data_IF_632930406207
#
_entry.id   IF_632930406207
#
_cell.length_a   1.000
_cell.length_b   1.000
_cell.length_c   1.000
_cell.angle_alpha   90.00
_cell.angle_beta   90.00
_cell.angle_gamma   90.00
#
_symmetry.space_group_name_H-M   'P 1'
#
loop_
_entity.id
_entity.type
_entity.pdbx_description
1 polymer ?
#
# COMPACT_ATOMS: atom_id res chain seq x y z
N UNK A 1 -19.45 -8.83 6.82
CA UNK A 1 -19.78 -8.70 5.82
C UNK A 1 -18.92 -9.25 4.96
N UNK A 2 -18.88 -10.43 3.66
CA UNK A 2 -18.16 -10.70 3.27
C UNK A 2 -17.42 -10.51 1.89
N UNK A 3 -16.38 -9.94 1.94
CA UNK A 3 -15.67 -8.98 0.66
C UNK A 3 -15.61 -9.77 -0.74
N UNK A 4 -16.11 -9.26 -1.89
CA UNK A 4 -16.22 -10.12 -3.13
C UNK A 4 -15.41 -9.24 -4.05
N UNK A 5 -14.36 -9.84 -5.08
CA UNK A 5 -14.21 -8.72 -6.24
C UNK A 5 -12.99 -8.12 -5.57
N UNK A 6 -13.41 -6.98 -6.48
CA UNK A 6 -12.49 -5.57 -6.19
C UNK A 6 -12.24 -5.18 -4.76
N UNK A 7 -13.37 -5.27 -3.97
CA UNK A 7 -13.43 -4.59 -2.85
C UNK A 7 -12.74 -5.76 -1.54
N UNK A 8 -12.59 -7.05 -1.95
CA UNK A 8 -11.86 -8.33 -1.24
C UNK A 8 -10.47 -7.68 -1.69
N UNK A 9 -9.89 -7.54 -3.16
CA UNK A 9 -8.33 -6.73 -2.93
C UNK A 9 -7.85 -5.67 -2.34
N UNK A 10 -8.94 -4.42 -2.45
CA UNK A 10 -8.50 -3.37 -1.27
C UNK A 10 -8.16 -3.75 0.35
N UNK A 11 -9.25 -4.97 0.66
CA UNK A 11 -9.20 -4.99 2.17
C UNK A 11 -8.02 -5.65 2.17
N UNK A 12 -7.19 -6.64 1.48
CA UNK A 12 -6.77 -7.38 1.66
C UNK A 12 -5.02 -6.67 1.52
N UNK A 13 -5.17 -5.81 0.62
CA UNK A 13 -3.86 -5.10 0.29
C UNK A 13 -3.66 -4.10 1.53
N UNK A 14 -4.87 -3.87 1.99
CA UNK A 14 -5.03 -3.08 3.54
C UNK A 14 -4.43 -3.89 4.55
N UNK A 15 -4.96 -5.00 4.90
CA UNK A 15 -5.03 -5.67 6.17
C UNK A 15 -3.23 -5.88 6.09
N UNK A 16 -2.82 -6.33 4.86
CA UNK A 16 -1.28 -6.48 4.19
C UNK A 16 -0.47 -5.25 4.60
N UNK A 17 -0.78 -3.82 4.25
CA UNK A 17 0.52 -2.91 4.28
C UNK A 17 0.34 -2.09 5.90
N UNK A 18 -1.08 -2.66 6.77
CA UNK A 18 -0.66 -2.13 8.06
C UNK A 18 -0.52 -3.13 9.04
N UNK A 19 -0.45 -4.36 8.16
CA UNK A 19 0.20 -5.19 9.83
C UNK A 19 1.07 -5.45 10.46
N UNK A 20 1.18 -5.32 11.86
CA UNK A 20 1.99 -4.73 12.57
C UNK A 20 3.48 -5.00 12.96
N UNK A 21 3.64 -6.58 12.00
CA UNK A 21 4.74 -7.59 11.67
C UNK A 21 5.21 -7.41 10.71
N UNK A 22 4.60 -6.71 9.86
CA UNK A 22 4.98 -7.61 8.30
C UNK A 22 4.48 -6.28 7.23
N UNK A 23 4.28 -5.67 7.92
CA UNK A 23 3.44 -4.56 7.05
C UNK A 23 4.27 -3.18 6.78
N UNK A 24 3.94 -2.42 6.09
CA UNK A 24 4.73 -1.13 6.13
C UNK A 24 5.60 -0.61 6.87
N UNK A 25 4.87 0.04 7.82
CA UNK A 25 5.33 0.90 9.49
C UNK A 25 6.23 0.13 9.75
N UNK A 26 6.49 -1.52 10.25
CA UNK A 26 7.14 -2.66 10.42
C UNK A 26 8.55 -2.49 9.65
N UNK A 27 8.45 -2.44 8.02
CA UNK A 27 9.40 -2.37 7.40
C UNK A 27 10.51 -0.95 7.39
N UNK A 28 9.53 0.32 7.24
CA UNK A 28 9.88 1.50 7.58
C UNK A 28 10.87 1.44 9.46
N UNK A 29 10.36 0.54 10.21
CA UNK A 29 11.51 0.17 11.54
C UNK A 29 12.39 -0.39 11.51
N UNK A 30 12.43 -1.23 10.72
CA UNK A 30 13.33 -1.85 10.41
C UNK A 30 14.98 -0.86 9.47
N UNK A 31 14.44 -0.45 8.16
CA UNK A 31 15.18 0.57 7.50
C UNK A 31 15.99 1.34 8.33
N UNK A 32 14.69 2.26 9.22
CA UNK A 32 15.85 3.03 10.07
C UNK A 32 16.57 2.19 10.66
N UNK A 33 16.70 1.36 11.80
CA UNK A 33 17.66 0.38 12.18
C UNK A 33 18.88 0.14 11.49
N UNK A 34 18.48 -0.31 10.17
CA UNK A 34 20.09 -0.54 9.04
C UNK A 34 20.32 0.32 8.84
N UNK A 35 19.99 1.71 8.70
CA UNK A 35 20.51 2.97 8.31
C UNK A 35 20.78 3.57 9.00
N UNK A 36 20.78 3.52 10.49
CA UNK A 36 20.51 4.78 11.41
C UNK A 36 20.04 5.84 11.31
N UNK A 37 18.91 5.80 10.98
CA UNK A 37 17.87 6.99 10.51
C UNK A 37 17.32 7.45 11.95
N UNK A 38 16.61 8.24 11.89
CA UNK A 38 15.56 8.80 12.95
C UNK A 38 14.34 8.61 12.50
N UNK A 39 13.06 8.83 12.88
CA UNK A 39 11.31 8.49 12.57
C UNK A 39 11.74 9.82 12.01
N UNK A 40 11.98 11.30 12.03
CA UNK A 40 11.92 12.18 11.42
C UNK A 40 12.70 11.84 10.12
N UNK A 41 13.38 11.17 10.00
CA UNK A 41 14.34 11.12 8.72
C UNK A 41 13.45 10.37 7.53
N UNK A 42 12.54 9.68 8.51
CA UNK A 42 11.53 8.90 7.58
C UNK A 42 10.33 8.06 8.64
N UNK A 43 9.56 8.77 8.57
CA UNK A 43 8.46 8.83 9.47
C UNK A 43 7.54 7.53 9.17
N UNK A 44 6.70 7.10 9.65
CA UNK A 44 5.78 5.82 9.48
C UNK A 44 4.54 6.54 8.67
N UNK A 45 3.84 5.74 8.10
CA UNK A 45 2.74 6.24 7.69
C UNK A 45 1.80 6.51 8.76
N UNK A 46 1.30 8.03 8.81
CA UNK A 46 0.26 8.26 9.95
C UNK A 46 -1.14 7.95 9.52
N UNK A 47 -1.40 7.69 8.51
CA UNK A 47 -2.83 7.48 8.09
C UNK A 47 -2.73 6.61 6.79
N UNK A 48 -3.91 5.25 6.63
CA UNK A 48 -3.93 4.46 6.23
C UNK A 48 -5.45 4.70 5.48
N UNK A 49 -6.02 4.84 4.39
CA UNK A 49 -6.99 4.87 3.73
C UNK A 49 -7.22 4.13 2.79
N UNK A 50 -8.32 3.41 2.38
CA UNK A 50 -8.92 2.77 1.65
C UNK A 50 -9.70 2.94 0.89
N UNK A 51 -9.81 3.07 -0.66
CA UNK A 51 -10.32 3.76 -1.85
C UNK A 51 -9.88 5.07 -1.81
N UNK A 52 -11.10 5.64 -1.73
CA UNK A 52 -10.71 7.54 -2.27
C UNK A 52 -10.10 8.20 -0.81
N UNK A 53 -9.24 9.20 -0.77
CA UNK A 53 -9.03 9.67 0.07
C UNK A 53 -9.92 10.82 0.93
N UNK A 54 -9.86 11.03 2.05
CA UNK A 54 -10.07 12.51 2.38
C UNK A 54 -9.85 13.41 1.55
N UNK A 55 -10.59 14.81 1.87
CA UNK A 55 -10.16 15.78 1.59
C UNK A 55 -9.08 16.18 2.31
N UNK A 56 -8.23 17.07 2.12
CA UNK A 56 -6.54 17.49 2.01
C UNK A 56 -6.37 17.93 3.89
N UNK A 57 -7.58 18.78 4.20
CA UNK A 57 -7.30 19.37 5.34
C UNK A 57 -8.11 18.37 6.84
N UNK A 58 -8.47 16.61 6.28
CA UNK A 58 -8.68 15.76 7.27
C UNK A 58 -7.51 14.51 6.92
N UNK A 59 -6.37 14.70 6.62
CA UNK A 59 -5.05 14.03 6.08
C UNK A 59 -4.23 14.45 7.09
N UNK A 60 -3.69 13.22 7.92
CA UNK A 60 -2.13 13.18 8.84
C UNK A 60 -1.39 12.33 7.46
N UNK A 61 -0.47 13.47 7.63
CA UNK A 61 1.13 12.86 6.96
C UNK A 61 2.11 12.36 7.37
N UNK A 62 2.82 11.48 6.94
CA UNK A 62 2.23 11.00 5.52
C UNK A 62 1.49 10.07 5.80
N UNK A 63 0.38 10.17 4.76
CA UNK A 63 -0.38 9.37 4.29
C UNK A 63 -0.60 8.83 3.11
N UNK A 64 -1.29 7.38 3.25
CA UNK A 64 -1.42 6.49 2.25
C UNK A 64 -2.61 6.00 2.29
N UNK A 65 -3.31 6.30 1.04
CA UNK A 65 -4.72 5.62 0.37
C UNK A 65 -4.01 4.14 -0.46
N UNK A 66 -5.32 3.35 -0.86
CA UNK A 66 -5.41 2.35 -1.92
C UNK A 66 -6.05 2.32 -2.83
N UNK A 67 -6.46 2.45 -4.02
CA UNK A 67 -7.55 2.54 -4.65
C UNK A 67 -7.63 1.25 -5.76
N UNK A 68 -8.90 1.27 -5.79
CA UNK A 68 -9.46 0.32 -6.94
C UNK A 68 -8.67 0.89 -8.65
N UNK A 69 -8.22 0.08 -9.46
CA UNK A 69 -8.36 1.05 -11.06
C UNK A 69 -9.25 0.07 -11.62
N UNK A 70 -8.74 -1.32 -11.91
CA UNK A 70 -9.72 -2.33 -12.81
C UNK A 70 -9.65 -3.67 -12.42
N UNK A 71 -10.60 -4.16 -12.92
CA UNK A 71 -10.38 -5.82 -12.98
C UNK A 71 -10.58 -6.67 -14.07
N UNK A 72 -9.86 -7.79 -14.33
CA UNK A 72 -10.25 -8.76 -15.33
C UNK A 72 -10.97 -9.84 -14.54
N UNK A 73 -12.22 -10.66 -14.53
CA UNK A 73 -12.25 -11.74 -14.42
C UNK A 73 -12.26 -12.99 -15.50
N UNK A 74 -12.17 -14.12 -14.68
CA UNK A 74 -11.84 -15.45 -16.05
C UNK A 74 -12.64 -16.31 -14.76
N UNK A 75 -13.87 -16.79 -15.45
CA UNK A 75 -14.81 -17.94 -14.75
C UNK A 75 -14.21 -19.33 -15.08
N UNK A 76 -14.04 -20.23 -14.19
CA UNK A 76 -13.50 -22.03 -14.41
C UNK A 76 -15.00 -22.44 -13.40
N UNK A 77 -15.10 -23.85 -13.75
CA UNK A 77 -16.68 -24.38 -12.97
C UNK A 77 -17.09 -24.28 -11.66
N UNK A 78 -15.54 -24.32 -11.02
CA UNK A 78 -16.13 -24.18 -9.67
C UNK A 78 -15.13 -22.86 -8.50
N UNK A 79 -14.69 -22.10 -9.58
CA UNK A 79 -13.78 -20.65 -8.86
C UNK A 79 -14.01 -19.70 -10.22
N UNK A 80 -13.46 -18.74 -9.88
CA UNK A 80 -13.28 -17.35 -10.36
C UNK A 80 -11.80 -17.32 -10.40
N UNK A 81 -10.90 -16.49 -10.59
CA UNK A 81 -9.92 -15.64 -11.25
C UNK A 81 -9.94 -14.35 -11.49
N UNK A 82 -9.13 -13.68 -10.67
CA UNK A 82 -9.88 -12.03 -10.66
C UNK A 82 -8.10 -11.44 -10.73
N UNK A 83 -8.14 -10.90 -11.90
CA UNK A 83 -6.42 -10.07 -11.56
C UNK A 83 -7.47 -8.12 -11.49
N UNK A 84 -7.18 -7.96 -10.24
CA UNK A 84 -7.28 -6.64 -9.75
C UNK A 84 -6.45 -5.84 -9.98
N UNK A 85 -6.15 -4.63 -10.86
CA UNK A 85 -5.41 -3.70 -10.85
C UNK A 85 -5.85 -2.50 -9.40
N UNK A 86 -4.92 -2.14 -8.71
CA UNK A 86 -4.64 -1.52 -7.41
C UNK A 86 -3.78 -0.20 -7.51
N UNK A 87 -3.70 0.88 -6.95
CA UNK A 87 -3.23 1.66 -6.82
C UNK A 87 -2.83 2.64 -5.40
N UNK A 88 -1.79 2.30 -4.82
CA UNK A 88 -1.11 3.08 -3.95
C UNK A 88 -0.28 4.23 -3.94
N UNK A 89 -1.23 5.09 -3.64
CA UNK A 89 -0.60 6.73 -2.99
C UNK A 89 -0.01 7.06 -1.96
N UNK A 90 1.69 7.23 -1.56
CA UNK A 90 2.34 7.83 -0.99
C UNK A 90 2.37 9.13 -0.86
N UNK A 91 1.97 10.49 0.13
CA UNK A 91 2.17 11.41 -0.05
C UNK A 91 2.61 11.99 1.13
N UNK A 92 3.76 12.71 1.22
CA UNK A 92 4.43 13.04 2.14
C UNK A 92 4.70 14.90 2.27
N UNK A 93 4.89 15.10 3.36
CA UNK A 93 5.04 16.89 3.29
C UNK A 93 5.98 17.01 3.70
N UNK A 94 6.56 18.28 3.53
CA UNK A 94 7.65 19.32 4.07
C UNK A 94 8.63 18.21 5.37
N UNK A 95 9.09 17.42 5.38
CA UNK A 95 10.35 16.92 6.53
C UNK A 95 11.00 17.55 6.80
N UNK A 96 10.31 17.35 9.04
CA UNK A 96 11.65 18.27 9.63
C UNK A 96 11.25 19.49 9.53
N UNK A 97 10.15 20.22 8.84
CA UNK A 97 9.95 21.55 8.69
C UNK A 97 11.04 22.66 8.42
N UNK A 98 11.21 21.91 7.51
CA UNK A 98 12.85 23.14 7.14
C UNK A 98 12.79 23.00 5.25
N UNK A 99 11.42 22.71 4.83
CA UNK A 99 11.28 23.07 3.28
C UNK A 99 12.02 22.62 2.01
N UNK A 100 12.70 21.57 2.89
CA UNK A 100 13.67 20.84 1.28
C UNK A 100 12.92 19.83 0.68
N UNK A 101 12.88 20.08 -0.87
CA UNK A 101 12.29 18.92 -1.51
C UNK A 101 13.47 17.82 -1.73
N UNK A 102 14.62 17.94 -1.52
CA UNK A 102 15.32 16.85 -1.55
C UNK A 102 15.12 15.97 -0.18
N UNK A 103 14.56 16.35 0.55
CA UNK A 103 14.51 15.38 1.86
C UNK A 103 13.22 14.68 1.78
N UNK A 104 12.86 15.22 0.96
CA UNK A 104 11.35 14.79 0.71
C UNK A 104 11.65 13.37 -0.51
N UNK A 105 12.44 14.25 -1.15
CA UNK A 105 12.53 13.06 -2.64
C UNK A 105 13.67 12.13 -1.71
N UNK A 106 14.26 12.02 -1.60
CA UNK A 106 14.95 10.77 -0.72
C UNK A 106 13.98 9.85 0.54
N UNK A 107 13.24 10.49 1.25
CA UNK A 107 12.16 9.32 1.59
C UNK A 107 11.16 9.19 0.61
N UNK A 108 11.02 9.28 -0.23
CA UNK A 108 10.28 8.91 -1.18
C UNK A 108 10.86 7.72 -2.08
N UNK A 109 11.77 8.01 -2.11
CA UNK A 109 12.82 6.56 -2.55
C UNK A 109 12.70 5.48 -1.57
N UNK A 110 12.75 6.05 -0.37
CA UNK A 110 13.14 4.66 0.78
C UNK A 110 11.64 4.35 1.02
N UNK A 111 10.67 5.13 0.78
CA UNK A 111 9.04 4.14 1.04
C UNK A 111 9.27 3.37 0.28
N UNK A 112 9.47 3.58 -1.05
CA UNK A 112 9.57 2.39 -2.45
C UNK A 112 10.28 1.36 -2.45
N UNK A 113 11.50 1.93 -1.91
CA UNK A 113 12.41 0.70 -1.38
C UNK A 113 12.01 -0.35 -0.04
N UNK A 114 10.91 0.23 0.94
CA UNK A 114 10.38 -0.64 1.50
C UNK A 114 9.06 -0.97 0.97
N UNK A 115 8.53 -0.24 0.30
CA UNK A 115 7.25 -1.29 -0.71
C UNK A 115 7.62 -2.41 -1.48
N UNK A 116 9.10 -2.21 -2.23
CA UNK A 116 9.21 -3.18 -2.97
C UNK A 116 9.75 -4.37 -1.97
N UNK A 117 10.44 -4.32 -0.96
CA UNK A 117 10.88 -5.20 0.28
C UNK A 117 9.36 -5.87 0.52
N UNK A 118 8.47 -5.64 1.35
CA UNK A 118 7.50 -6.42 1.73
C UNK A 118 6.78 -7.09 0.93
N UNK A 119 6.41 -6.73 -1.00
CA UNK A 119 6.38 -7.58 -1.64
C UNK A 119 7.48 -9.08 -2.16
N UNK A 120 8.74 -8.67 -2.05
CA UNK A 120 9.62 -9.66 -2.51
C UNK A 120 9.97 -10.07 -0.91
N UNK A 121 9.47 -9.95 0.18
CA UNK A 121 9.37 -10.86 1.56
C UNK A 121 8.44 -12.37 1.27
N UNK A 122 9.43 -13.38 1.60
CA UNK A 122 8.28 -14.82 0.98
C UNK A 122 7.88 -14.63 2.82
N UNK A 123 6.46 -15.02 3.59
CA UNK A 123 5.91 -15.22 4.73
C UNK A 123 6.45 -16.21 4.76
N UNK A 124 6.18 -16.30 6.38
CA UNK A 124 7.00 -17.75 7.27
C UNK A 124 6.33 -18.74 6.74
N UNK A 125 5.03 -18.62 6.24
CA UNK A 125 4.42 -20.14 5.36
C UNK A 125 5.14 -20.56 3.90
N UNK A 126 5.89 -19.98 3.62
CA UNK A 126 6.53 -19.97 2.21
C UNK A 126 5.59 -19.90 0.75
N UNK A 127 4.57 -19.39 1.22
CA UNK A 127 3.18 -18.73 -0.02
C UNK A 127 3.32 -17.37 0.07
N UNK A 128 3.38 -16.62 -1.14
CA UNK A 128 2.84 -15.72 -1.41
C UNK A 128 1.05 -15.73 -1.43
N UNK A 129 0.38 -15.50 -0.21
CA UNK A 129 -1.14 -15.71 -0.34
C UNK A 129 -1.17 -15.08 0.71
N UNK A 130 -2.18 -14.44 0.85
CA UNK A 130 -2.81 -13.73 1.82
C UNK A 130 -4.45 -14.25 2.29
N UNK A 131 -4.49 -14.58 3.28
CA UNK A 131 -6.14 -14.99 3.24
C UNK A 131 -6.87 -13.85 3.96
N UNK A 132 -7.56 -13.63 2.66
CA UNK A 132 -8.98 -12.72 3.72
C UNK A 132 -9.88 -13.03 4.75
N UNK A 133 -9.46 -12.51 6.19
CA UNK A 133 -9.79 -12.64 7.55
C UNK A 133 -11.43 -11.69 7.34
N UNK A 134 -12.41 -12.26 7.31
CA UNK A 134 -13.85 -11.13 7.23
C UNK A 134 -14.17 -11.41 8.97
N UNK A 135 -14.13 -10.75 9.61
CA UNK A 135 -14.48 -10.83 10.98
C UNK A 135 -14.73 -12.13 11.43
N UNK A 136 -13.39 -12.84 10.98
CA UNK A 136 -13.62 -14.49 12.10
C UNK A 136 -15.01 -15.55 11.17
N UNK A 137 -14.66 -14.91 9.83
CA UNK A 137 -16.08 -15.77 8.51
C UNK A 137 -14.72 -16.10 7.86
N UNK A 138 -14.22 -17.14 7.22
CA UNK A 138 -13.21 -17.29 6.51
C UNK A 138 -13.92 -16.98 5.11
N UNK A 139 -12.86 -15.97 4.22
CA UNK A 139 -13.80 -15.71 3.17
C UNK A 139 -13.11 -16.84 2.37
N UNK A 140 -14.17 -16.89 1.10
CA UNK A 140 -14.52 -17.97 0.09
C UNK A 140 -13.34 -17.70 -1.35
N UNK A 141 -13.05 -16.59 -0.63
CA UNK A 141 -11.58 -16.13 -1.52
C UNK A 141 -9.96 -15.99 -1.16
N UNK A 142 -9.33 -15.89 -1.78
CA UNK A 142 -7.39 -16.06 -1.70
C UNK A 142 -6.74 -14.99 -2.78
N UNK A 143 -5.89 -14.27 -2.17
CA UNK A 143 -5.28 -14.09 -2.95
C UNK A 143 -3.86 -14.64 -2.99
N UNK A 144 -3.58 -15.07 -4.66
CA UNK A 144 -2.74 -15.53 -5.03
C UNK A 144 -1.10 -15.24 -5.47
N UNK A 145 -1.68 -14.23 -5.88
CA UNK A 145 -0.09 -13.28 -6.24
C UNK A 145 -0.59 -11.96 -5.81
N UNK A 146 0.31 -10.89 -5.85
CA UNK A 146 0.64 -9.57 -5.75
C UNK A 146 1.73 -8.86 -6.37
N UNK A 147 1.71 -8.46 -7.65
CA UNK A 147 3.31 -7.72 -8.56
C UNK A 147 3.11 -6.48 -8.26
N UNK A 148 4.38 -5.39 -7.97
CA UNK A 148 4.48 -4.26 -8.36
C UNK A 148 4.26 -4.34 -10.10
N UNK A 149 3.83 -3.40 -10.82
CA UNK A 149 3.91 -3.04 -11.94
C UNK A 149 4.38 -1.79 -12.36
N UNK A 150 4.20 -0.43 -11.73
CA UNK A 150 5.07 0.60 -11.47
C UNK A 150 5.25 1.33 -10.20
N UNK A 151 6.46 2.21 -10.39
CA UNK A 151 6.30 3.06 -9.37
C UNK A 151 6.72 4.35 -9.76
N UNK A 152 5.70 5.47 -9.32
CA UNK A 152 6.03 6.68 -10.35
C UNK A 152 5.99 7.88 -8.94
N UNK A 153 7.11 8.80 -9.36
CA UNK A 153 6.90 10.17 -8.38
C UNK A 153 6.36 11.02 -9.02
N UNK A 154 5.57 11.76 -8.33
CA UNK A 154 4.81 13.23 -8.65
C UNK A 154 4.18 14.02 -7.55
N UNK A 155 3.79 15.19 -7.74
CA UNK A 155 3.46 16.21 -6.50
C UNK A 155 2.03 15.91 -6.24
N UNK A 156 1.70 15.93 -5.12
CA UNK A 156 0.20 15.73 -5.40
C UNK A 156 -0.70 17.63 -5.44
N UNK A 157 -1.20 17.40 -6.41
CA UNK A 157 -1.97 18.09 -7.00
C UNK A 157 -2.93 18.62 -6.24
N UNK A 158 -3.80 18.37 -4.61
CA UNK A 158 -4.49 18.93 -3.89
C UNK A 158 -3.91 19.82 -3.12
N UNK A 159 -2.19 19.39 -2.64
CA UNK A 159 -1.63 20.11 -1.80
C UNK A 159 -1.17 21.66 -2.48
N UNK A 160 -1.46 22.72 -1.15
CA UNK A 160 -0.64 23.87 -2.05
C UNK A 160 0.79 23.61 -2.84
N UNK A 161 1.00 24.32 -4.00
CA UNK A 161 2.42 24.35 -4.37
C UNK A 161 3.05 25.28 -3.83
N UNK A 162 3.33 25.89 -2.33
CA UNK A 162 4.15 26.37 -1.94
C UNK A 162 5.01 25.53 -0.76
N UNK A 163 4.13 24.38 -0.56
CA UNK A 163 4.49 23.41 0.43
C UNK A 163 5.17 22.16 -0.58
N UNK A 164 6.57 21.78 0.20
CA UNK A 164 7.63 20.98 -0.61
C UNK A 164 6.34 19.61 0.04
N UNK A 165 5.90 18.83 -1.00
CA UNK A 165 5.31 17.80 -1.18
C UNK A 165 5.39 16.78 -2.58
N UNK A 166 5.18 15.53 -2.59
CA UNK A 166 5.92 14.41 -2.91
C UNK A 166 4.95 13.28 -2.47
N UNK A 167 4.64 12.76 -4.05
CA UNK A 167 3.33 11.56 -4.10
C UNK A 167 4.12 10.28 -4.58
N UNK A 168 4.56 9.35 -4.07
CA UNK A 168 4.76 7.91 -4.86
C UNK A 168 3.30 6.75 -4.62
N UNK A 169 3.37 7.28 -6.28
CA UNK A 169 2.60 6.28 -7.20
C UNK A 169 2.68 4.42 -7.03
N UNK A 170 2.16 3.95 -6.63
CA UNK A 170 2.64 2.34 -6.90
C UNK A 170 1.09 1.73 -7.42
N UNK A 171 1.47 1.27 -8.48
CA UNK A 171 0.53 0.11 -9.36
C UNK A 171 0.63 -1.33 -8.65
N UNK A 172 0.09 -1.89 -8.68
CA UNK A 172 -0.06 -3.44 -8.33
C UNK A 172 -0.95 -4.43 -8.86
N UNK A 173 -0.68 -5.24 -9.41
CA UNK A 173 -1.40 -6.53 -10.00
C UNK A 173 -1.94 -7.58 -9.04
N UNK A 174 -2.44 -7.97 -9.02
CA UNK A 174 -3.42 -8.64 -7.69
C UNK A 174 -4.16 -9.31 -8.12
N UNK A 175 -3.17 -10.93 -8.08
CA UNK A 175 -4.69 -11.90 -8.76
C UNK A 175 -5.44 -12.67 -7.58
N UNK A 176 -6.24 -12.66 -7.69
CA UNK A 176 -7.07 -13.49 -6.64
C UNK A 176 -8.05 -14.77 -7.49
N UNK A 177 -8.44 -16.00 -6.31
CA UNK A 177 -9.04 -17.18 -6.60
C UNK A 177 -10.48 -17.04 -5.83
N UNK A 178 -11.39 -16.77 -6.19
CA UNK A 178 -12.70 -17.04 -5.45
C UNK A 178 -13.86 -18.36 -5.93
N UNK A 179 -13.60 -19.07 -4.65
CA UNK A 179 -14.28 -20.17 -4.39
C UNK A 179 -15.63 -20.41 -4.08
N UNK A 180 -16.39 -20.66 -5.14
CA UNK A 180 -18.38 -20.62 -4.81
C UNK A 180 -18.66 -22.12 -4.29
#
# INVERSE_FOLDING_TARGET
MAYYGAEAAVEAMGEFLTDGTYGLNAQLATMRSEKSLSAADLPDISQFEKFYPKGTQARQFPHMCTLYHSDTAQQEPNSRMINVSLESRITVLDLNNNGSEADVGLAMCRYRDALTKIFLRRLPTGRQGWTLSNGGTVATGRVIRCTIETNDLAFDPEIQASTPNMMLRTTYLVRMQEDY
#
